data_IF_374883326706
#
_entry.id   IF_374883326706
#
_cell.length_a   1.000
_cell.length_b   1.000
_cell.length_c   1.000
_cell.angle_alpha   90.00
_cell.angle_beta   90.00
_cell.angle_gamma   90.00
#
_symmetry.space_group_name_H-M   'P 1'
#
loop_
_entity.id
_entity.type
_entity.pdbx_description
1 polymer ?
#
# COMPACT_ATOMS: atom_id res chain seq x y z
N UNK A 1 -31.13 13.31 -64.47
CA UNK A 1 -29.75 13.60 -64.21
C UNK A 1 -29.34 14.78 -63.16
N UNK A 2 -30.09 15.00 -61.92
CA UNK A 2 -29.94 15.69 -60.89
C UNK A 2 -30.40 15.05 -59.60
N UNK A 3 -31.10 14.27 -59.33
CA UNK A 3 -31.51 13.67 -57.74
C UNK A 3 -30.62 13.37 -56.85
N UNK A 4 -29.31 13.05 -57.38
CA UNK A 4 -27.75 12.38 -56.21
C UNK A 4 -27.52 13.95 -55.91
N UNK A 5 -27.57 15.32 -56.56
CA UNK A 5 -27.17 16.75 -56.39
C UNK A 5 -27.94 17.27 -55.05
N UNK A 6 -29.27 16.62 -55.40
CA UNK A 6 -30.49 17.40 -54.18
C UNK A 6 -30.04 16.51 -53.13
N UNK A 7 -29.77 14.85 -53.37
CA UNK A 7 -29.35 14.31 -51.98
C UNK A 7 -28.77 14.83 -51.36
N UNK A 8 -27.10 14.78 -51.95
CA UNK A 8 -26.25 15.51 -51.53
C UNK A 8 -26.13 17.25 -50.57
N UNK A 9 -27.41 18.06 -51.33
CA UNK A 9 -27.65 19.52 -50.54
C UNK A 9 -28.43 18.80 -49.85
N UNK A 10 -29.32 17.95 -49.77
CA UNK A 10 -29.82 18.04 -48.44
C UNK A 10 -29.70 17.43 -47.41
N UNK A 11 -28.58 16.11 -47.68
CA UNK A 11 -27.39 15.88 -46.35
C UNK A 11 -26.79 17.19 -46.00
N UNK A 12 -26.15 17.99 -46.54
CA UNK A 12 -25.13 19.22 -46.52
C UNK A 12 -25.86 20.00 -45.21
N UNK A 13 -27.34 20.01 -45.86
CA UNK A 13 -27.87 21.31 -45.13
C UNK A 13 -28.35 20.49 -44.02
N UNK A 14 -28.51 19.30 -43.94
CA UNK A 14 -28.76 18.50 -42.41
C UNK A 14 -27.52 18.34 -41.61
N UNK A 15 -26.49 18.37 -42.04
CA UNK A 15 -25.07 18.17 -41.63
C UNK A 15 -24.17 19.25 -41.48
N UNK A 16 -25.03 20.58 -41.62
CA UNK A 16 -24.05 21.79 -41.70
C UNK A 16 -23.58 22.30 -40.72
N UNK A 17 -24.12 22.11 -39.20
CA UNK A 17 -23.19 22.54 -38.35
C UNK A 17 -22.46 21.56 -37.65
N UNK A 18 -22.74 20.14 -37.87
CA UNK A 18 -21.50 19.19 -37.63
C UNK A 18 -20.06 19.22 -38.09
N UNK A 19 -20.25 20.32 -40.18
CA UNK A 19 -19.17 20.10 -40.39
C UNK A 19 -18.40 21.31 -40.14
N UNK A 20 -19.32 22.32 -39.89
CA UNK A 20 -18.73 23.37 -39.28
C UNK A 20 -17.66 23.60 -37.87
N UNK A 21 -18.55 22.43 -37.22
CA UNK A 21 -17.59 22.08 -35.80
C UNK A 21 -16.67 21.15 -36.12
N UNK A 22 -16.43 20.34 -36.81
CA UNK A 22 -15.41 19.83 -37.25
C UNK A 22 -14.18 20.63 -38.13
N UNK A 23 -14.55 21.36 -38.94
CA UNK A 23 -13.75 22.42 -39.40
C UNK A 23 -13.01 23.03 -38.53
N UNK A 24 -13.59 23.56 -37.58
CA UNK A 24 -12.97 24.66 -36.40
C UNK A 24 -12.35 23.36 -35.56
N UNK A 25 -12.46 22.02 -35.19
CA UNK A 25 -11.84 21.47 -34.43
C UNK A 25 -10.86 20.95 -35.17
N UNK A 26 -10.34 20.79 -36.70
CA UNK A 26 -9.77 20.63 -37.10
C UNK A 26 -8.74 21.67 -37.38
N UNK A 27 -8.80 22.76 -37.70
CA UNK A 27 -8.27 23.82 -37.57
C UNK A 27 -7.32 24.21 -36.06
N UNK A 28 -8.38 24.10 -35.39
CA UNK A 28 -7.86 24.41 -33.51
C UNK A 28 -6.73 22.90 -33.94
N UNK A 29 -6.88 21.54 -34.46
CA UNK A 29 -5.67 21.01 -34.10
C UNK A 29 -4.55 21.53 -35.20
N UNK A 30 -4.65 21.82 -36.39
CA UNK A 30 -3.57 22.68 -36.96
C UNK A 30 -2.94 23.32 -36.75
N UNK A 31 -3.68 24.16 -35.93
CA UNK A 31 -3.03 25.16 -35.24
C UNK A 31 -2.29 25.07 -34.37
N UNK A 32 -2.67 24.09 -33.06
CA UNK A 32 -2.42 23.71 -32.25
C UNK A 32 -0.55 22.62 -32.69
N UNK A 33 -0.93 21.91 -33.35
CA UNK A 33 0.35 21.05 -34.13
C UNK A 33 1.82 21.69 -34.96
N UNK A 34 0.62 22.99 -35.57
CA UNK A 34 1.95 23.60 -36.13
C UNK A 34 2.86 24.94 -35.39
N UNK A 35 1.65 25.86 -34.85
CA UNK A 35 2.15 26.98 -34.00
C UNK A 35 2.38 26.35 -32.53
N UNK A 36 1.56 25.91 -31.60
CA UNK A 36 1.75 25.51 -30.01
C UNK A 36 2.91 24.57 -30.14
N UNK A 37 3.21 23.65 -30.67
CA UNK A 37 4.08 22.27 -30.16
C UNK A 37 5.26 22.83 -30.14
N UNK A 38 5.73 23.36 -31.78
CA UNK A 38 6.92 23.88 -31.90
C UNK A 38 7.58 24.84 -31.49
N UNK A 39 6.79 26.24 -30.45
CA UNK A 39 6.79 27.43 -29.84
C UNK A 39 6.92 26.71 -28.31
N UNK A 40 6.55 25.69 -27.86
CA UNK A 40 6.76 24.72 -26.86
C UNK A 40 7.99 24.04 -26.75
N UNK A 41 8.81 23.65 -27.82
CA UNK A 41 9.82 23.46 -28.32
C UNK A 41 10.84 24.09 -28.16
N UNK A 42 10.87 25.62 -28.90
CA UNK A 42 11.61 26.56 -29.00
C UNK A 42 12.11 27.16 -27.60
N UNK A 43 11.01 27.27 -26.25
CA UNK A 43 11.27 27.60 -25.29
C UNK A 43 11.65 26.93 -24.61
N UNK A 44 12.03 25.82 -24.35
CA UNK A 44 12.26 24.50 -23.36
C UNK A 44 13.66 24.41 -23.69
N UNK A 45 13.77 24.86 -25.47
CA UNK A 45 15.34 24.88 -25.71
C UNK A 45 16.00 26.00 -25.06
N UNK A 46 15.38 27.36 -24.83
CA UNK A 46 16.07 28.27 -24.63
C UNK A 46 16.24 28.79 -23.18
N UNK A 47 15.76 27.10 -22.68
CA UNK A 47 15.31 27.21 -20.89
C UNK A 47 16.91 26.47 -21.04
N UNK A 48 18.12 25.99 -21.31
CA UNK A 48 19.23 25.18 -21.05
C UNK A 48 18.51 23.64 -20.70
N UNK A 49 17.18 23.10 -20.40
CA UNK A 49 16.65 21.75 -20.45
C UNK A 49 16.66 20.77 -21.00
N UNK A 50 17.93 20.83 -22.03
CA UNK A 50 18.22 19.43 -22.63
C UNK A 50 18.09 17.82 -21.68
N UNK A 51 17.25 17.90 -21.27
CA UNK A 51 17.42 16.37 -21.07
C UNK A 51 15.89 15.49 -21.51
N UNK A 52 16.31 14.37 -21.74
CA UNK A 52 15.63 13.33 -22.43
C UNK A 52 14.16 13.32 -21.76
N UNK A 53 13.52 14.01 -20.75
CA UNK A 53 12.48 14.29 -20.41
C UNK A 53 11.57 15.68 -21.08
N UNK A 54 12.17 16.65 -21.86
CA UNK A 54 11.85 17.43 -22.45
C UNK A 54 11.05 17.06 -23.49
N UNK A 55 12.17 15.98 -24.58
CA UNK A 55 11.56 15.39 -25.93
C UNK A 55 10.29 14.61 -25.28
N UNK A 56 9.99 13.48 -24.00
CA UNK A 56 9.24 12.83 -23.92
C UNK A 56 7.99 13.86 -23.09
N UNK A 57 7.56 14.76 -22.75
CA UNK A 57 6.84 15.72 -22.20
C UNK A 57 6.44 16.17 -23.76
N UNK A 58 7.09 16.83 -24.86
CA UNK A 58 6.44 17.47 -26.23
C UNK A 58 5.66 15.67 -26.69
N UNK A 59 6.34 14.73 -26.57
CA UNK A 59 5.53 13.48 -27.55
C UNK A 59 4.08 13.17 -26.32
N UNK A 60 4.38 13.83 -25.26
CA UNK A 60 3.07 13.48 -24.37
C UNK A 60 1.78 14.90 -24.58
N UNK A 61 2.28 15.81 -24.58
CA UNK A 61 1.68 17.54 -25.30
C UNK A 61 0.99 17.14 -26.75
N UNK A 62 2.38 16.34 -27.82
CA UNK A 62 1.37 15.90 -29.13
C UNK A 62 0.01 14.75 -29.08
N UNK A 63 0.62 13.78 -27.59
CA UNK A 63 -0.95 12.50 -27.65
C UNK A 63 -1.79 13.26 -27.30
N UNK A 64 -1.67 13.98 -26.05
CA UNK A 64 -2.98 15.28 -25.45
C UNK A 64 -3.69 15.65 -26.49
N UNK A 65 -3.32 16.52 -27.42
CA UNK A 65 -3.37 17.43 -28.27
C UNK A 65 -4.22 16.55 -29.32
N UNK A 66 -3.86 15.51 -29.69
CA UNK A 66 -4.60 14.66 -30.46
C UNK A 66 -5.54 14.12 -29.95
N UNK A 67 -5.28 13.52 -28.85
CA UNK A 67 -6.92 12.65 -27.81
C UNK A 67 -7.85 14.02 -27.61
N UNK A 68 -7.26 14.97 -27.66
CA UNK A 68 -8.53 16.02 -27.39
C UNK A 68 -8.87 16.30 -28.10
N UNK A 69 -8.66 16.55 -30.04
CA UNK A 69 -9.31 17.04 -30.96
C UNK A 69 -10.08 16.16 -31.68
N UNK A 70 -9.41 14.80 -31.31
CA UNK A 70 -10.24 13.07 -31.59
C UNK A 70 -11.70 13.26 -30.70
N UNK A 71 -11.29 13.86 -29.20
CA UNK A 71 -12.93 13.97 -28.62
C UNK A 71 -13.49 15.01 -29.22
N UNK A 72 -13.17 15.83 -29.26
CA UNK A 72 -13.92 17.16 -30.03
C UNK A 72 -14.29 17.00 -30.92
N UNK A 73 -13.93 15.89 -31.77
CA UNK A 73 -14.51 15.68 -33.37
C UNK A 73 -15.67 14.82 -33.01
N UNK A 74 -15.40 13.87 -32.04
CA UNK A 74 -16.79 12.91 -31.51
C UNK A 74 -17.64 13.26 -31.05
N UNK A 75 -17.62 14.62 -30.61
CA UNK A 75 -18.61 15.24 -29.78
C UNK A 75 -19.08 15.75 -30.76
N UNK A 76 -18.60 16.51 -31.36
CA UNK A 76 -18.94 17.33 -33.19
C UNK A 76 -20.46 16.60 -33.55
N UNK A 77 -19.86 14.83 -33.71
CA UNK A 77 -20.53 13.93 -34.75
C UNK A 77 -21.98 13.66 -34.27
N UNK A 78 -21.92 14.00 -32.58
CA UNK A 78 -23.07 13.66 -31.50
C UNK A 78 -22.63 12.05 -31.09
N UNK A 79 -21.43 12.06 -30.86
CA UNK A 79 -21.64 10.51 -30.16
C UNK A 79 -22.24 10.51 -28.87
N UNK A 80 -22.28 10.02 -28.10
CA UNK A 80 -23.75 9.57 -26.71
C UNK A 80 -22.09 9.20 -25.75
N UNK A 81 -21.64 9.86 -25.51
CA UNK A 81 -20.70 9.79 -24.07
C UNK A 81 -21.21 9.27 -23.24
N UNK A 82 -22.56 9.29 -22.78
CA UNK A 82 -23.20 9.02 -21.42
C UNK A 82 -23.24 7.26 -21.69
N UNK A 83 -23.26 6.60 -22.63
CA UNK A 83 -23.63 5.18 -23.00
C UNK A 83 -21.74 4.72 -22.24
N UNK A 84 -20.94 5.39 -22.98
CA UNK A 84 -19.82 4.94 -22.47
C UNK A 84 -19.33 5.09 -21.07
N UNK A 85 -19.51 6.81 -20.66
CA UNK A 85 -19.21 6.57 -18.92
C UNK A 85 -19.91 5.96 -18.09
N UNK A 86 -21.33 5.11 -18.63
CA UNK A 86 -21.82 3.96 -17.69
C UNK A 86 -21.46 3.27 -17.42
N UNK A 87 -20.84 2.60 -18.80
CA UNK A 87 -20.07 1.08 -18.72
C UNK A 87 -18.71 1.40 -17.67
N UNK A 88 -18.03 2.80 -17.71
CA UNK A 88 -16.96 2.96 -17.58
C UNK A 88 -17.01 2.85 -16.12
N UNK A 89 -17.90 3.43 -15.67
CA UNK A 89 -17.86 3.29 -13.96
C UNK A 89 -18.70 2.10 -13.42
N UNK A 90 -19.48 1.50 -14.58
CA UNK A 90 -20.01 -0.01 -13.80
C UNK A 90 -18.65 -0.82 -13.44
N UNK A 91 -17.62 -0.73 -14.89
CA UNK A 91 -16.84 -1.75 -14.70
C UNK A 91 -15.52 -0.94 -13.25
N UNK A 92 -14.82 0.50 -13.17
CA UNK A 92 -14.82 0.37 -12.37
C UNK A 92 -15.43 0.33 -10.52
N UNK A 93 -17.00 0.40 -10.55
CA UNK A 93 -17.22 0.31 -9.86
C UNK A 93 -17.29 -1.61 -8.77
N UNK A 94 -17.67 -2.18 -10.28
CA UNK A 94 -17.24 -4.06 -10.10
C UNK A 94 -15.89 -4.38 -9.55
N UNK A 95 -14.92 -3.70 -10.27
CA UNK A 95 -13.47 -4.07 -9.69
C UNK A 95 -12.95 -3.09 -8.44
N UNK A 96 -13.51 -1.87 -8.06
CA UNK A 96 -13.19 -1.33 -6.65
C UNK A 96 -13.94 -2.55 -5.74
N UNK A 97 -15.05 -2.88 -5.85
CA UNK A 97 -15.86 -3.93 -4.70
C UNK A 97 -14.73 -5.08 -4.91
N UNK A 98 -14.48 -5.59 -6.13
CA UNK A 98 -13.56 -6.92 -6.34
C UNK A 98 -12.04 -6.79 -5.26
N UNK A 99 -11.45 -5.64 -5.40
CA UNK A 99 -10.23 -5.21 -5.25
C UNK A 99 -10.32 -5.15 -3.39
N UNK A 100 -11.39 -4.22 -2.50
CA UNK A 100 -12.12 -4.50 -1.23
C UNK A 100 -11.53 -6.33 -0.87
N UNK A 101 -12.16 -7.22 -1.58
CA UNK A 101 -11.76 -8.52 -1.43
C UNK A 101 -10.56 -8.54 -0.51
N UNK A 102 -9.62 -8.34 -1.83
CA UNK A 102 -8.21 -8.90 -1.61
C UNK A 102 -7.41 -7.93 -0.53
N UNK A 103 -8.07 -7.19 -0.12
CA UNK A 103 -7.25 -6.22 0.94
C UNK A 103 -6.59 -7.38 2.08
N UNK A 104 -6.97 -8.14 2.48
CA UNK A 104 -6.52 -8.68 3.81
C UNK A 104 -5.37 -9.75 3.07
N UNK A 105 -5.24 -10.01 1.82
CA UNK A 105 -4.11 -10.85 1.17
C UNK A 105 -2.86 -9.58 0.78
N UNK A 106 -3.30 -8.38 0.66
CA UNK A 106 -2.34 -6.99 0.43
C UNK A 106 -1.67 -6.91 1.45
N UNK A 107 -2.46 -6.89 2.31
CA UNK A 107 -1.90 -6.35 3.76
C UNK A 107 -0.92 -7.54 4.76
N UNK A 108 -1.08 -9.15 4.29
CA UNK A 108 -0.69 -10.06 5.12
C UNK A 108 0.82 -9.81 4.36
N UNK A 109 0.73 -9.51 3.00
CA UNK A 109 2.31 -9.19 2.31
C UNK A 109 3.02 -8.30 2.71
N UNK A 110 2.43 -7.02 2.41
CA UNK A 110 3.28 -5.66 3.14
C UNK A 110 3.46 -5.91 4.53
N UNK A 111 2.36 -6.24 5.19
CA UNK A 111 3.47 -6.99 6.94
C UNK A 111 4.67 -7.54 6.93
N UNK A 112 4.63 -8.98 5.88
CA UNK A 112 5.46 -9.56 6.13
C UNK A 112 6.98 -8.73 5.57
N UNK A 113 7.03 -7.61 4.46
CA UNK A 113 8.46 -7.53 3.95
C UNK A 113 8.59 -6.24 5.17
N UNK A 114 7.42 -5.44 5.72
CA UNK A 114 7.65 -5.04 6.57
C UNK A 114 8.47 -5.64 8.00
N UNK A 115 7.83 -6.66 8.39
CA UNK A 115 8.68 -7.72 9.74
C UNK A 115 9.75 -8.02 8.98
N UNK A 116 10.19 -8.56 8.21
CA UNK A 116 11.44 -8.95 7.35
C UNK A 116 12.40 -8.05 7.59
N UNK A 117 12.26 -6.36 7.58
CA UNK A 117 12.95 -5.45 7.72
C UNK A 117 14.03 -5.36 8.90
N UNK A 118 12.99 -5.66 9.98
CA UNK A 118 12.77 -5.30 11.29
C UNK A 118 13.69 -6.56 11.80
N UNK A 119 14.82 -6.21 12.69
CA UNK A 119 15.84 -7.31 13.40
C UNK A 119 15.09 -7.61 14.62
N UNK A 120 14.53 -7.17 15.23
CA UNK A 120 13.25 -7.69 16.30
C UNK A 120 12.41 -8.84 16.11
N UNK A 121 12.22 -9.19 14.64
CA UNK A 121 11.20 -10.20 14.38
C UNK A 121 12.04 -10.72 13.52
N UNK A 122 13.13 -11.33 13.73
CA UNK A 122 13.77 -12.20 12.89
C UNK A 122 13.63 -13.64 13.93
N UNK A 123 14.20 -14.92 13.22
CA UNK A 123 13.95 -15.80 13.66
C UNK A 123 14.93 -16.17 14.51
N UNK A 124 14.16 -16.72 15.67
CA UNK A 124 14.92 -17.51 16.83
C UNK A 124 14.32 -16.17 17.80
N UNK A 125 13.88 -14.82 17.83
CA UNK A 125 12.99 -14.34 18.48
C UNK A 125 12.15 -14.63 19.77
N UNK A 126 12.36 -14.17 20.80
CA UNK A 126 11.39 -15.01 21.75
C UNK A 126 9.79 -13.53 21.74
N UNK A 127 8.29 -13.44 20.92
CA UNK A 127 7.66 -12.47 21.47
C UNK A 127 6.58 -13.10 21.46
N UNK A 128 5.60 -11.73 22.48
CA UNK A 128 4.73 -11.80 22.81
C UNK A 128 3.83 -11.05 22.37
N UNK A 129 2.76 -11.79 21.53
CA UNK A 129 1.51 -10.67 21.28
C UNK A 129 0.36 -10.24 21.69
N UNK A 130 -0.14 -9.90 22.14
CA UNK A 130 -1.09 -9.03 23.08
C UNK A 130 -2.52 -8.75 22.00
N UNK A 131 -3.28 -9.40 22.10
CA UNK A 131 -4.70 -9.64 21.29
C UNK A 131 -5.90 -9.32 22.22
N UNK A 132 -6.23 -8.13 22.34
CA UNK A 132 -7.06 -7.45 23.47
C UNK A 132 -6.89 -8.07 25.08
N UNK A 133 -7.56 -8.58 25.69
CA UNK A 133 -7.28 -9.65 26.68
C UNK A 133 -6.99 -10.81 26.79
N UNK A 134 -6.43 -11.84 25.63
CA UNK A 134 -6.14 -12.79 25.23
C UNK A 134 -4.25 -11.95 24.93
N UNK A 135 -3.07 -13.35 24.98
CA UNK A 135 -1.92 -13.20 24.53
C UNK A 135 -1.48 -14.69 23.99
N UNK A 136 -0.57 -14.55 23.29
CA UNK A 136 0.26 -15.47 22.46
C UNK A 136 1.87 -15.58 22.66
N UNK A 137 2.37 -16.83 23.08
CA UNK A 137 3.88 -16.55 22.97
C UNK A 137 4.72 -17.74 22.08
N UNK A 138 5.56 -17.20 21.93
CA UNK A 138 6.12 -18.00 21.01
C UNK A 138 7.59 -17.60 20.52
N UNK A 139 8.51 -18.59 19.82
CA UNK A 139 9.96 -18.37 18.82
C UNK A 139 9.17 -18.23 17.82
N UNK A 140 9.93 -17.32 16.90
CA UNK A 140 9.80 -16.71 15.65
C UNK A 140 10.45 -17.98 14.63
N UNK A 141 9.86 -19.15 14.03
CA UNK A 141 10.59 -19.83 13.50
C UNK A 141 10.86 -19.88 12.21
N UNK A 142 9.56 -18.96 11.31
CA UNK A 142 10.09 -18.14 9.89
C UNK A 142 8.96 -17.38 9.87
N UNK A 143 9.01 -16.66 8.96
CA UNK A 143 8.17 -15.61 8.18
C UNK A 143 7.70 -15.98 6.91
N UNK A 144 6.62 -16.04 6.72
CA UNK A 144 5.99 -16.68 5.35
C UNK A 144 5.17 -15.53 5.02
N UNK A 145 4.75 -15.19 3.93
CA UNK A 145 4.32 -13.93 3.01
C UNK A 145 3.28 -13.48 3.60
N UNK A 146 2.20 -14.53 4.16
CA UNK A 146 0.57 -14.42 4.64
C UNK A 146 0.56 -14.36 6.13
N UNK A 147 1.57 -15.53 6.48
CA UNK A 147 1.81 -15.54 7.99
C UNK A 147 3.18 -15.70 8.58
N UNK A 148 3.19 -15.15 9.42
CA UNK A 148 4.52 -15.66 10.75
C UNK A 148 4.03 -17.12 11.47
N UNK A 149 5.18 -18.17 11.24
CA UNK A 149 5.48 -19.42 12.09
C UNK A 149 5.96 -19.09 13.23
N UNK A 150 5.27 -19.35 14.42
CA UNK A 150 5.71 -19.48 16.03
C UNK A 150 5.53 -20.85 16.26
N UNK A 151 6.94 -20.88 16.75
CA UNK A 151 6.80 -22.29 18.01
C UNK A 151 7.13 -22.03 19.52
N UNK A 152 6.00 -22.43 20.61
CA UNK A 152 5.40 -22.30 21.35
C UNK A 152 6.35 -23.45 22.33
N UNK A 153 6.24 -22.84 23.67
CA UNK A 153 7.08 -23.23 24.75
C UNK A 153 6.51 -25.24 24.58
N UNK A 154 5.43 -25.57 24.49
CA UNK A 154 4.72 -26.75 24.38
C UNK A 154 5.24 -27.24 22.79
N UNK A 155 5.89 -26.89 22.42
CA UNK A 155 6.84 -27.23 20.86
C UNK A 155 5.54 -27.26 19.87
N UNK A 156 4.46 -26.54 20.09
CA UNK A 156 2.82 -26.49 18.85
C UNK A 156 3.40 -25.50 17.91
N UNK A 157 3.32 -25.55 16.97
CA UNK A 157 3.52 -24.95 15.67
C UNK A 157 2.23 -23.72 15.06
N UNK A 158 2.16 -22.71 15.45
CA UNK A 158 0.87 -21.94 15.48
C UNK A 158 1.56 -20.63 13.74
N UNK A 159 0.37 -21.18 13.08
CA UNK A 159 0.39 -19.43 11.94
C UNK A 159 -0.69 -18.04 12.71
N UNK A 160 0.78 -17.16 12.82
CA UNK A 160 -0.05 -15.95 13.36
C UNK A 160 -0.18 -14.91 11.94
N UNK A 161 -1.65 -14.55 11.58
CA UNK A 161 -1.05 -13.49 10.64
C UNK A 161 -0.12 -12.35 10.60
N UNK A 162 0.72 -12.00 9.38
CA UNK A 162 1.86 -10.73 9.58
C UNK A 162 0.70 -9.29 10.11
N UNK A 163 0.00 -9.21 9.60
CA UNK A 163 -1.14 -7.92 9.77
C UNK A 163 -1.00 -7.64 11.17
N UNK A 164 -1.76 -8.79 11.88
CA UNK A 164 -1.73 -8.96 13.15
C UNK A 164 -0.63 -8.49 14.12
N UNK A 165 0.27 -8.68 13.27
CA UNK A 165 1.36 -8.76 14.59
C UNK A 165 1.84 -7.53 14.55
N UNK A 166 1.56 -6.92 13.44
CA UNK A 166 2.00 -4.88 12.79
C UNK A 166 0.54 -3.93 13.74
N UNK A 167 -0.43 -4.55 14.08
CA UNK A 167 -1.11 -3.70 14.42
C UNK A 167 -1.41 -3.85 15.98
N UNK A 168 -1.08 -4.81 16.87
CA UNK A 168 -1.22 -5.66 18.36
C UNK A 168 0.24 -4.92 18.52
N UNK A 169 -0.12 -4.84 20.09
CA UNK A 169 1.12 -4.47 20.87
C UNK A 169 2.07 -6.00 20.91
N UNK A 170 3.15 -5.65 20.53
CA UNK A 170 3.93 -6.72 20.92
C UNK A 170 4.89 -6.52 21.63
N UNK A 171 5.53 -7.55 22.62
CA UNK A 171 6.80 -7.42 23.52
C UNK A 171 7.82 -8.77 22.74
N UNK A 172 9.00 -8.21 22.93
CA UNK A 172 10.02 -8.93 22.42
C UNK A 172 10.79 -9.15 23.38
N UNK A 173 11.42 -10.30 23.65
CA UNK A 173 12.15 -10.77 24.76
C UNK A 173 11.91 -10.80 26.12
N UNK A 174 10.32 -10.76 26.22
CA UNK A 174 10.23 -10.48 27.78
C UNK A 174 10.68 -11.15 29.18
N UNK A 175 10.95 -10.89 30.11
CA UNK A 175 11.95 -11.37 31.11
C UNK A 175 10.68 -12.41 32.12
N UNK A 176 9.55 -12.47 32.09
CA UNK A 176 9.24 -13.51 32.65
C UNK A 176 8.03 -14.26 31.40
N UNK A 177 8.01 -15.74 31.19
CA UNK A 177 6.72 -16.03 30.07
C UNK A 177 5.59 -16.38 31.26
N UNK A 178 4.37 -15.76 30.20
CA UNK A 178 2.82 -16.15 30.98
C UNK A 178 2.73 -17.80 30.35
N UNK A 179 3.03 -18.27 29.66
CA UNK A 179 2.34 -19.51 29.18
C UNK A 179 2.22 -19.68 27.83
N UNK A 180 1.56 -20.55 26.96
CA UNK A 180 1.38 -20.96 25.76
C UNK A 180 0.89 -19.99 24.99
N UNK A 181 -0.42 -19.71 25.25
CA UNK A 181 -1.88 -18.73 25.32
C UNK A 181 -2.85 -18.36 26.33
N UNK A 182 -3.54 -17.53 26.62
CA UNK A 182 -4.39 -16.96 27.15
C UNK A 182 -4.89 -15.87 27.71
N UNK A 183 -5.35 -15.57 29.15
CA UNK A 183 -6.16 -14.60 29.23
C UNK A 183 -4.75 -13.64 30.09
N UNK A 184 -4.98 -12.21 29.74
CA UNK A 184 -4.20 -11.39 30.27
C UNK A 184 -4.52 -11.29 31.57
N UNK A 185 -3.69 -11.96 32.41
CA UNK A 185 -4.36 -11.57 33.92
C UNK A 185 -3.42 -10.48 34.59
N UNK A 186 -3.89 -9.49 35.54
CA UNK A 186 -2.99 -8.70 36.07
C UNK A 186 -3.02 -9.41 37.27
N UNK A 187 -1.36 -9.16 36.95
CA UNK A 187 -0.60 -10.43 37.57
C UNK A 187 -0.45 -9.15 39.11
N UNK A 188 -1.11 -9.13 40.14
CA UNK A 188 -0.73 -8.76 41.24
C UNK A 188 0.53 -9.50 41.94
N UNK A 189 1.48 -7.99 42.03
CA UNK A 189 2.50 -8.55 42.40
C UNK A 189 2.94 -9.04 43.85
N UNK A 190 2.65 -9.79 44.34
CA UNK A 190 2.99 -10.42 45.80
C UNK A 190 4.58 -11.29 45.37
N UNK A 191 5.58 -10.00 45.40
CA UNK A 191 6.76 -9.98 46.11
C UNK A 191 6.94 -11.51 46.82
N UNK A 192 7.72 -12.42 46.50
CA UNK A 192 8.69 -13.17 47.20
C UNK A 192 9.77 -12.77 47.46
N UNK A 193 9.97 -11.95 48.81
CA UNK A 193 10.54 -11.37 49.96
C UNK A 193 11.45 -12.52 50.38
N UNK A 194 12.46 -12.80 49.51
CA UNK A 194 13.54 -13.92 50.13
C UNK A 194 13.72 -13.36 51.73
N UNK A 195 12.97 -14.58 52.60
CA UNK A 195 13.06 -14.98 53.67
C UNK A 195 14.94 -15.33 54.17
N UNK A 196 15.93 -14.56 53.93
CA UNK A 196 16.89 -14.90 54.64
C UNK A 196 17.60 -14.09 55.89
N UNK A 197 17.92 -14.89 56.96
CA UNK A 197 18.33 -14.45 57.93
C UNK A 197 17.22 -14.13 59.41
N UNK A 198 17.35 -14.81 60.09
CA UNK A 198 18.10 -15.15 61.02
C UNK A 198 18.65 -16.39 62.15
N UNK A 199 20.43 -16.50 62.19
CA UNK A 199 20.57 -17.78 63.18
C UNK A 199 20.95 -16.89 64.07
N UNK A 200 21.13 -17.49 65.40
CA UNK A 200 21.85 -16.95 66.38
C UNK A 200 22.68 -17.25 66.74
N UNK A 201 24.14 -16.09 66.71
CA UNK A 201 25.09 -16.27 67.14
C UNK A 201 25.91 -16.27 68.79
N UNK A 202 25.92 -17.17 69.08
CA UNK A 202 26.01 -17.04 70.54
C UNK A 202 27.50 -17.95 70.78
N UNK A 203 28.81 -17.31 70.68
CA UNK A 203 29.92 -17.67 71.81
C UNK A 203 30.56 -18.86 71.84
N UNK A 204 31.34 -19.12 70.69
CA UNK A 204 32.93 -20.33 71.18
C UNK A 204 33.82 -18.97 71.61
N UNK A 205 34.47 -19.46 72.96
CA UNK A 205 35.08 -19.41 73.62
C UNK A 205 36.96 -19.41 73.11
N UNK A 206 37.73 -18.02 73.16
CA UNK A 206 38.97 -17.95 72.61
C UNK A 206 39.81 -18.72 73.72
N UNK A 207 40.70 -19.76 72.86
CA UNK A 207 42.14 -20.70 73.77
C UNK A 207 42.78 -20.14 73.60
N UNK A 208 43.78 -19.67 73.93
CA UNK A 208 44.75 -19.13 74.00
C UNK A 208 45.84 -20.38 73.79
N UNK A 209 46.70 -20.75 72.87
CA UNK A 209 47.78 -21.85 73.20
C UNK A 209 48.75 -21.33 74.00
N UNK A 210 49.63 -22.20 74.91
CA UNK A 210 50.25 -22.32 75.64
C UNK A 210 51.38 -21.39 75.82
N UNK A 211 52.47 -21.01 77.53
CA UNK A 211 53.88 -21.43 77.34
C UNK A 211 54.20 -21.01 78.96
N UNK A 212 54.45 -21.78 79.79
CA UNK A 212 55.43 -21.38 81.24
C UNK A 212 54.10 -21.20 82.46
#
# INVERSE_FOLDING_TARGET
>A
MMQWWQEVVVWLTAYQSNLIWSGLVLLFYLAASRKILPKLETNIEKTKLKSTSAIKGLFAARVIVATVSLALLLLAWGIDFSGLLVLSTSIITVTGVALFASWSLISNITAYFILLTNVAYRRGNFIRILDGDNFIEGYIADLGPFSTRLVTSERETLMYPNNLILTRPVLINPKSTWGTMGKVTPTTVTGKTEEKTDKPTKKSRVKSDPQV
#
